data_IF_939524429711
#
_entry.id   IF_939524429711
#
_cell.length_a   1.000
_cell.length_b   1.000
_cell.length_c   1.000
_cell.angle_alpha   90.00
_cell.angle_beta   90.00
_cell.angle_gamma   90.00
#
_symmetry.space_group_name_H-M   'P 1'
#
loop_
_entity.id
_entity.type
_entity.pdbx_description
1 polymer ?
#
# COMPACT_ATOMS: atom_id res chain seq x y z
N UNK A 1 -12.37 7.47 -7.73
CA UNK A 1 -10.94 8.10 -7.33
C UNK A 1 -10.47 7.31 -6.27
N UNK A 2 -9.12 7.53 -6.29
CA UNK A 2 -7.98 6.48 -5.47
C UNK A 2 -7.36 7.69 -4.37
N UNK A 3 -7.04 7.16 -3.34
CA UNK A 3 -6.77 8.27 -2.29
C UNK A 3 -5.06 7.78 -2.34
N UNK A 4 -4.55 8.82 -1.69
CA UNK A 4 -3.38 8.81 -1.27
C UNK A 4 -3.01 8.09 0.03
N UNK A 5 -2.34 7.11 0.32
CA UNK A 5 -2.07 6.22 1.45
C UNK A 5 -1.67 6.72 2.36
N UNK A 6 -0.79 7.68 2.39
CA UNK A 6 0.34 8.87 3.52
C UNK A 6 -0.72 9.42 4.23
N UNK A 7 -2.25 9.55 4.07
CA UNK A 7 -3.10 10.03 4.51
C UNK A 7 -3.96 8.91 5.46
N UNK A 8 -3.83 8.14 5.15
CA UNK A 8 -4.11 6.94 5.98
C UNK A 8 -3.58 6.53 7.75
N UNK A 9 -4.54 6.96 8.62
CA UNK A 9 -4.19 7.05 10.32
C UNK A 9 -4.65 4.95 10.78
N UNK A 10 -3.62 4.41 10.26
CA UNK A 10 -3.75 2.86 10.34
C UNK A 10 -3.81 2.95 11.67
N UNK A 11 -3.83 3.04 12.83
CA UNK A 11 -3.83 3.06 14.47
C UNK A 11 -6.00 3.34 14.55
N UNK A 12 -6.12 4.06 14.19
CA UNK A 12 -7.10 4.65 13.99
C UNK A 12 -8.28 3.23 14.03
N UNK A 13 -7.90 2.18 12.92
CA UNK A 13 -8.66 1.26 11.96
C UNK A 13 -7.81 -0.17 13.17
N UNK A 14 -6.36 -0.40 12.47
CA UNK A 14 -6.11 -1.77 13.39
C UNK A 14 -5.91 -1.77 14.84
N UNK A 15 -6.00 -0.74 15.77
CA UNK A 15 -5.55 -0.32 16.53
C UNK A 15 -4.45 0.10 17.08
N UNK A 16 -3.83 0.80 18.27
CA UNK A 16 -2.86 1.05 18.77
C UNK A 16 -1.70 0.22 18.88
N UNK A 17 -1.98 -0.87 19.42
CA UNK A 17 -0.92 -2.54 18.97
C UNK A 17 -0.39 -2.90 17.86
N UNK A 18 -0.89 -2.82 17.57
CA UNK A 18 -0.84 -2.84 15.95
C UNK A 18 0.03 -1.90 14.95
N UNK A 19 -0.12 -0.85 15.43
CA UNK A 19 0.45 0.09 14.99
C UNK A 19 2.11 -0.15 15.52
N UNK A 20 1.91 -0.08 17.07
CA UNK A 20 3.31 -0.27 17.80
C UNK A 20 4.21 -1.80 17.41
N UNK A 21 3.42 -2.29 17.28
CA UNK A 21 4.16 -3.76 16.46
C UNK A 21 4.69 -3.81 15.48
N UNK A 22 4.01 -3.23 14.68
CA UNK A 22 4.50 -2.71 13.32
C UNK A 22 5.98 -1.64 13.44
N UNK A 23 5.80 -0.91 14.44
CA UNK A 23 6.66 0.48 14.32
C UNK A 23 8.32 -0.54 14.65
N UNK A 24 7.79 -1.48 16.47
CA UNK A 24 9.03 -2.38 16.26
C UNK A 24 9.51 -3.37 15.39
N UNK A 25 8.73 -3.77 14.40
CA UNK A 25 9.04 -4.71 13.33
C UNK A 25 9.86 -4.38 12.43
N UNK A 26 10.06 -2.57 12.27
CA UNK A 26 10.59 -2.19 11.29
C UNK A 26 11.49 -1.61 11.92
N UNK A 27 11.85 -1.27 13.17
CA UNK A 27 13.28 -0.63 13.54
C UNK A 27 12.67 0.75 12.98
N UNK A 28 11.62 1.30 12.92
CA UNK A 28 12.07 2.77 13.28
C UNK A 28 10.95 4.05 13.96
N UNK A 29 11.19 3.21 15.00
CA UNK A 29 10.66 4.14 16.27
C UNK A 29 12.07 5.49 16.65
N UNK A 30 13.05 5.35 16.57
CA UNK A 30 13.88 6.53 16.67
C UNK A 30 13.68 7.25 15.19
N UNK A 31 14.02 6.84 14.15
CA UNK A 31 13.55 7.87 12.93
C UNK A 31 12.47 8.55 13.20
N UNK A 32 11.49 7.94 13.15
CA UNK A 32 9.99 8.44 13.37
C UNK A 32 10.00 9.54 14.66
N UNK A 33 10.66 9.56 15.75
CA UNK A 33 10.87 10.55 16.72
C UNK A 33 11.54 11.66 16.24
N UNK A 34 12.91 11.20 15.67
CA UNK A 34 13.83 12.40 15.05
C UNK A 34 12.55 13.01 13.94
N UNK A 35 11.62 12.74 12.72
CA UNK A 35 10.91 13.62 12.26
C UNK A 35 10.24 14.72 12.88
N UNK A 36 9.48 13.55 14.03
CA UNK A 36 8.59 14.82 15.14
C UNK A 36 9.47 16.27 15.46
N UNK A 37 10.60 15.56 15.88
CA UNK A 37 11.88 16.84 16.44
C UNK A 37 11.84 17.93 15.41
N UNK A 38 11.65 17.75 13.87
CA UNK A 38 12.06 18.39 13.30
C UNK A 38 11.34 19.42 12.77
N UNK A 39 11.93 20.84 12.67
CA UNK A 39 10.65 22.21 12.19
C UNK A 39 10.50 22.27 11.08
N UNK A 40 10.87 21.47 10.26
CA UNK A 40 9.92 21.21 9.08
C UNK A 40 10.24 19.70 8.41
N UNK A 41 8.76 18.99 7.84
CA UNK A 41 8.39 17.81 7.36
C UNK A 41 9.42 17.65 6.61
N UNK A 42 10.33 16.41 6.13
CA UNK A 42 10.71 16.06 5.02
C UNK A 42 10.16 14.77 4.78
N UNK A 43 9.19 15.27 3.66
CA UNK A 43 8.45 14.18 3.28
C UNK A 43 8.94 12.91 2.61
N UNK A 44 10.20 12.77 1.52
CA UNK A 44 10.21 11.86 1.08
C UNK A 44 10.43 10.90 2.32
N UNK A 45 11.60 11.08 3.53
CA UNK A 45 11.53 10.51 4.25
C UNK A 45 10.45 9.74 5.33
N UNK A 46 9.38 10.67 5.70
CA UNK A 46 8.28 10.43 6.29
C UNK A 46 7.24 9.20 5.64
N UNK A 47 7.88 9.75 4.10
CA UNK A 47 6.73 8.51 3.02
C UNK A 47 7.46 7.68 3.11
N UNK A 48 8.32 7.75 3.00
CA UNK A 48 9.25 5.88 3.07
C UNK A 48 9.37 5.39 4.38
N UNK A 49 9.22 5.94 5.65
CA UNK A 49 8.89 5.34 7.03
C UNK A 49 7.38 5.19 6.93
N UNK A 50 6.19 5.90 6.41
CA UNK A 50 5.07 5.33 6.47
C UNK A 50 4.82 3.92 5.68
N UNK A 51 5.65 3.69 4.23
CA UNK A 51 5.23 2.82 3.83
C UNK A 51 5.33 0.98 4.32
N UNK A 52 7.25 1.52 4.55
CA UNK A 52 7.63 0.38 5.41
C UNK A 52 6.57 0.05 6.91
N UNK A 53 6.31 0.63 7.35
CA UNK A 53 5.29 0.47 8.69
C UNK A 53 4.07 -0.12 7.89
N UNK A 54 3.24 0.44 7.06
CA UNK A 54 1.93 -0.23 6.75
C UNK A 54 2.07 -1.14 5.50
N UNK A 55 3.25 -1.60 4.79
CA UNK A 55 3.92 -3.21 4.68
C UNK A 55 3.76 -4.02 5.81
N UNK A 56 4.51 -3.84 7.03
CA UNK A 56 4.45 -4.49 8.09
C UNK A 56 3.39 -5.17 8.83
N UNK A 57 1.81 -3.80 8.60
CA UNK A 57 1.21 -3.82 9.08
C UNK A 57 0.12 -4.78 8.25
N UNK A 58 0.28 -4.96 7.16
CA UNK A 58 -0.33 -5.57 5.94
C UNK A 58 0.11 -7.11 6.35
N UNK A 59 1.73 -7.36 6.06
CA UNK A 59 1.53 -8.82 6.54
C UNK A 59 1.43 -9.52 7.61
N UNK A 60 1.14 -8.83 8.99
CA UNK A 60 0.66 -9.01 10.16
C UNK A 60 -1.21 -9.14 10.31
N UNK A 61 -1.66 -8.51 9.53
CA UNK A 61 -3.14 -8.70 9.30
C UNK A 61 -3.42 -10.02 8.06
N UNK A 62 -2.43 -9.92 7.20
CA UNK A 62 -2.59 -11.42 6.21
C UNK A 62 -2.38 -13.06 6.90
N UNK A 63 -1.48 -12.57 7.90
CA UNK A 63 -0.80 -13.57 8.47
C UNK A 63 -1.38 -14.08 9.32
N UNK A 64 -2.50 -13.64 10.51
CA UNK A 64 -3.22 -13.71 11.47
C UNK A 64 -4.64 -13.79 11.27
N UNK A 65 -5.27 -14.20 11.83
CA UNK A 65 -6.87 -13.99 12.24
C UNK A 65 -7.12 -12.69 12.65
N UNK A 66 -7.72 -11.82 11.95
CA UNK A 66 -8.27 -10.25 12.38
C UNK A 66 -9.95 -9.99 11.80
N UNK A 67 -10.27 -9.45 12.98
CA UNK A 67 -11.93 -9.35 12.77
C UNK A 67 -12.42 -8.56 11.62
N UNK A 68 -11.19 -7.77 10.97
CA UNK A 68 -11.79 -7.02 9.71
C UNK A 68 -11.47 -7.96 8.34
N UNK A 69 -10.88 -8.53 8.68
CA UNK A 69 -10.53 -9.63 7.32
C UNK A 69 -12.08 -9.48 5.89
N UNK A 70 -13.35 -9.73 7.06
CA UNK A 70 -13.82 -9.94 6.48
C UNK A 70 -14.59 -8.53 5.50
N UNK A 71 -14.52 -7.20 6.47
CA UNK A 71 -14.51 -6.45 5.76
C UNK A 71 -13.69 -5.62 4.66
N UNK A 72 -12.16 -6.34 4.82
CA UNK A 72 -10.96 -5.71 3.58
C UNK A 72 -11.77 -6.56 2.34
N UNK A 73 -12.26 -7.70 2.68
CA UNK A 73 -12.63 -8.69 1.43
C UNK A 73 -13.87 -8.25 0.52
N UNK A 74 -14.87 -7.52 1.35
CA UNK A 74 -15.96 -7.33 1.03
C UNK A 74 -15.56 -5.84 0.20
N UNK A 75 -14.63 -4.88 0.93
CA UNK A 75 -14.33 -3.64 0.17
C UNK A 75 -13.65 -4.09 -1.28
N UNK A 76 -13.14 -5.08 -0.84
CA UNK A 76 -12.15 -5.16 -2.31
C UNK A 76 -12.59 -5.85 -3.46
N UNK A 77 -13.80 -6.66 -2.90
CA UNK A 77 -14.97 -7.31 -4.09
C UNK A 77 -15.83 -6.29 -4.29
N UNK A 78 -16.54 -5.32 -3.85
CA UNK A 78 -17.15 -4.63 -4.09
C UNK A 78 -16.49 -2.85 -5.34
N UNK A 79 -15.32 -2.72 -4.88
CA UNK A 79 -14.63 -2.03 -5.63
C UNK A 79 -14.38 -2.42 -7.19
N UNK A 80 -14.38 -3.94 -6.95
CA UNK A 80 -14.12 -4.57 -8.26
C UNK A 80 -12.94 -4.38 -9.21
N UNK A 81 -12.92 -4.47 -10.29
CA UNK A 81 -11.89 -4.27 -11.28
C UNK A 81 -11.41 -2.89 -11.37
N UNK A 82 -12.03 -2.04 -11.05
CA UNK A 82 -11.11 -0.20 -11.33
C UNK A 82 -10.16 -0.68 -9.63
N UNK A 83 -10.74 -1.14 -9.05
CA UNK A 83 -9.68 -1.56 -8.23
C UNK A 83 -8.25 -2.37 -7.80
N UNK A 84 -8.78 -3.30 -8.55
CA UNK A 84 -7.80 -4.38 -9.05
C UNK A 84 -6.66 -3.92 -10.33
N UNK A 85 -6.94 -3.06 -11.02
CA UNK A 85 -6.68 -2.14 -12.48
C UNK A 85 -5.21 -1.22 -11.78
N UNK A 86 -6.10 -0.11 -10.53
CA UNK A 86 -5.15 0.48 -9.85
C UNK A 86 -3.84 -0.19 -9.09
N UNK A 87 -4.58 -1.35 -8.28
CA UNK A 87 -3.07 -1.84 -7.76
C UNK A 87 -2.62 -2.76 -8.23
N UNK A 88 -3.01 -3.09 -9.47
CA UNK A 88 -1.48 -3.43 -10.63
C UNK A 88 -0.77 -2.69 -11.00
N UNK A 89 -1.25 -1.37 -11.70
CA UNK A 89 -0.38 -0.20 -11.80
C UNK A 89 0.24 0.46 -10.58
N UNK A 90 -0.07 0.43 -9.41
CA UNK A 90 0.87 0.98 -8.08
C UNK A 90 2.21 -0.48 -8.62
N UNK A 91 1.73 -1.38 -8.40
CA UNK A 91 2.53 -2.79 -8.20
C UNK A 91 3.84 -2.33 -9.35
N UNK A 92 3.22 -2.47 -10.68
CA UNK A 92 4.25 -2.35 -11.66
C UNK A 92 5.25 -0.72 -11.79
N UNK A 93 4.62 0.10 -11.28
CA UNK A 93 5.12 0.79 -11.15
C UNK A 93 6.25 0.67 -10.22
N UNK A 94 5.89 0.49 -8.95
CA UNK A 94 6.97 0.06 -8.26
C UNK A 94 8.52 -1.05 -8.46
N UNK A 95 7.87 -2.25 -9.10
CA UNK A 95 8.82 -2.78 -10.10
C UNK A 95 9.55 -1.85 -10.98
N UNK A 96 9.04 -1.32 -11.71
CA UNK A 96 9.61 -0.51 -12.55
C UNK A 96 10.66 0.24 -12.09
N UNK A 97 10.57 1.08 -10.87
CA UNK A 97 11.12 2.41 -10.29
C UNK A 97 12.68 1.20 -9.78
N UNK A 98 12.12 0.05 -9.16
CA UNK A 98 13.08 -1.13 -8.56
C UNK A 98 14.30 -0.98 -9.86
N UNK A 99 14.20 -1.27 -10.94
CA UNK A 99 14.85 -1.30 -12.15
C UNK A 99 15.33 0.03 -12.75
N UNK A 100 15.29 0.95 -11.73
CA UNK A 100 15.36 2.32 -12.61
C UNK A 100 14.95 3.36 -14.32
N UNK A 101 13.79 2.28 -14.04
CA UNK A 101 12.89 2.42 -15.09
C UNK A 101 11.87 3.88 -15.21
N UNK A 102 11.31 4.23 -16.38
CA UNK A 102 10.52 5.17 -16.48
C UNK A 102 9.04 5.08 -15.91
N UNK A 103 8.62 6.05 -14.82
CA UNK A 103 7.68 6.08 -14.19
C UNK A 103 6.64 6.54 -14.89
N UNK A 104 6.95 7.14 -16.25
CA UNK A 104 5.79 7.59 -17.09
C UNK A 104 5.05 6.63 -17.95
N UNK A 105 4.01 6.50 -17.45
CA UNK A 105 3.69 5.24 -18.30
C UNK A 105 3.16 4.98 -19.78
N UNK A 106 3.26 6.44 -20.17
CA UNK A 106 3.25 6.92 -22.11
C UNK A 106 4.50 6.01 -22.19
N UNK A 107 5.82 6.05 -21.76
CA UNK A 107 6.61 5.13 -22.05
C UNK A 107 6.88 3.91 -21.90
N UNK A 108 5.99 3.37 -21.38
CA UNK A 108 5.99 2.15 -21.19
C UNK A 108 5.49 1.02 -22.13
N UNK A 109 6.48 0.00 -22.32
CA UNK A 109 5.94 -0.66 -24.04
C UNK A 109 4.36 -1.38 -23.60
N UNK A 110 3.47 -1.53 -24.72
CA UNK A 110 2.25 -1.46 -25.05
C UNK A 110 1.91 -2.73 -24.28
N UNK A 111 2.35 -3.99 -24.22
CA UNK A 111 1.65 -5.09 -23.17
C UNK A 111 1.62 -4.71 -21.13
N UNK A 112 2.14 -3.53 -21.16
CA UNK A 112 2.38 -2.92 -19.62
C UNK A 112 1.29 -2.10 -19.94
N UNK A 113 1.04 -1.29 -20.72
CA UNK A 113 -0.20 0.10 -20.98
C UNK A 113 -1.77 -0.74 -21.24
N UNK A 114 -1.74 -1.72 -21.73
CA UNK A 114 -3.26 -2.54 -21.65
C UNK A 114 -3.43 -3.19 -20.21
N UNK A 115 -4.86 -2.92 -19.83
CA UNK A 115 -5.18 -3.89 -18.74
C UNK A 115 -5.44 -5.01 -18.31
N UNK A 116 -5.66 -5.62 -20.21
CA UNK A 116 -6.07 -6.72 -20.38
C UNK A 116 -5.03 -7.61 -21.26
N UNK A 117 -3.80 -7.18 -21.06
CA UNK A 117 -2.81 -8.23 -21.90
C UNK A 117 -2.06 -9.25 -20.95
N UNK A 118 -2.04 -10.50 -21.44
CA UNK A 118 -1.31 -11.18 -21.01
C UNK A 118 -0.16 -10.89 -20.15
N UNK A 119 0.49 -10.33 -20.69
CA UNK A 119 1.57 -9.74 -19.80
C UNK A 119 1.61 -9.36 -18.55
N UNK A 120 0.51 -8.67 -18.08
CA UNK A 120 -0.10 -8.01 -17.05
C UNK A 120 -0.89 -8.87 -16.13
N UNK A 121 -1.57 -10.18 -16.89
CA UNK A 121 -2.00 -11.05 -15.94
C UNK A 121 -1.12 -12.02 -15.44
N UNK A 122 -0.04 -11.71 -15.97
CA UNK A 122 0.90 -13.01 -15.23
C UNK A 122 1.79 -12.70 -14.16
N UNK A 123 1.81 -11.00 -14.50
CA UNK A 123 2.66 -10.11 -13.36
C UNK A 123 1.53 -10.12 -12.14
N UNK A 124 0.33 -9.71 -12.60
CA UNK A 124 -0.18 -9.79 -11.56
C UNK A 124 -0.11 -11.24 -10.42
N UNK A 125 -0.42 -12.38 -11.32
CA UNK A 125 -0.44 -13.46 -10.25
C UNK A 125 1.25 -13.87 -10.05
N UNK A 126 2.36 -13.22 -10.77
CA UNK A 126 2.86 -13.69 -9.92
C UNK A 126 3.53 -12.50 -8.56
N UNK A 127 2.89 -11.39 -8.32
CA UNK A 127 2.97 -10.28 -7.62
C UNK A 127 1.47 -9.96 -6.62
N UNK A 128 1.05 -10.98 -6.51
CA UNK A 128 -0.45 -11.10 -5.78
C UNK A 128 -0.15 -10.57 -4.35
N UNK A 129 0.84 -10.72 -3.65
CA UNK A 129 0.87 -10.29 -2.39
C UNK A 129 1.05 -8.40 -2.86
N UNK A 130 1.76 -8.41 -3.44
CA UNK A 130 1.96 -6.50 -3.11
C UNK A 130 0.74 -6.15 -4.11
N UNK A 131 -0.15 -6.55 -4.89
CA UNK A 131 -0.99 -5.98 -5.56
C UNK A 131 -1.69 -6.05 -3.80
N UNK A 132 -2.65 -7.06 -3.13
CA UNK A 132 -3.12 -7.16 -2.02
C UNK A 132 -2.71 -6.01 -0.83
N UNK A 133 -1.20 -5.79 -0.71
CA UNK A 133 -0.98 -4.53 -0.42
C UNK A 133 -1.57 -3.37 -0.51
N UNK A 134 -1.06 -3.19 -1.78
CA UNK A 134 -1.84 -1.82 -2.26
C UNK A 134 -3.37 -1.67 -2.23
N UNK A 135 -3.89 -2.63 -2.34
CA UNK A 135 -5.85 -2.61 -2.10
C UNK A 135 -5.69 -2.27 -0.41
N UNK A 136 -5.15 -3.17 0.60
CA UNK A 136 -5.13 -2.81 1.70
C UNK A 136 -5.03 -1.30 2.28
N UNK A 137 -3.96 -0.61 1.62
CA UNK A 137 -4.04 0.94 1.57
C UNK A 137 -4.96 1.41 1.08
N UNK A 138 -5.65 1.46 0.31
CA UNK A 138 -6.79 2.14 -0.19
C UNK A 138 -8.04 1.95 0.73
N UNK A 139 -7.83 0.64 1.56
CA UNK A 139 -9.40 0.18 2.35
C UNK A 139 -8.77 1.05 3.37
N UNK A 140 -7.47 0.78 3.91
CA UNK A 140 -7.16 1.46 5.40
C UNK A 140 -7.26 2.73 5.49
N UNK A 141 -7.46 3.65 4.05
CA UNK A 141 -7.57 5.65 4.16
C UNK A 141 -9.16 5.11 4.30
N UNK A 142 -9.75 4.61 3.05
CA UNK A 142 -11.57 5.09 3.29
C UNK A 142 -11.83 4.73 4.35
N UNK A 143 -11.65 3.49 5.01
CA UNK A 143 -12.03 3.01 6.52
C UNK A 143 -11.48 4.44 7.37
N UNK A 144 -10.45 5.39 7.06
CA UNK A 144 -10.31 6.50 8.15
C UNK A 144 -11.08 7.56 7.22
N UNK A 145 -11.38 7.81 6.35
CA UNK A 145 -12.22 9.33 5.91
C UNK A 145 -14.01 8.74 6.43
N UNK A 146 -14.38 7.69 5.97
CA UNK A 146 -15.62 7.11 7.07
C UNK A 146 -16.23 7.38 8.30
N UNK A 147 -14.95 7.88 9.42
CA UNK A 147 -14.60 8.25 10.77
C UNK A 147 -15.36 9.51 10.72
#
# INVERSE_FOLDING_TARGET
MFLNSLYAAPGAILGERAMRTAIDATGLAAELQQLEERPLIDWPVAAHAKHRILLSLYEGFVQGEHPLHEDFSSFRHASGEALENHCRFEALQEARAARGESLDWREWPEQWRDPRSVALAEFAEENATRIGFFAFCQWLITRCLER
#
